data_IF_291549570601
#
_entry.id   IF_291549570601
#
_cell.length_a   1.000
_cell.length_b   1.000
_cell.length_c   1.000
_cell.angle_alpha   90.00
_cell.angle_beta   90.00
_cell.angle_gamma   90.00
#
_symmetry.space_group_name_H-M   'P 1'
#
loop_
_entity.id
_entity.type
_entity.pdbx_description
1 polymer ?
#
# COMPACT_ATOMS: atom_id res chain seq x y z
N UNK A 1 36.05 -68.74 33.53
CA UNK A 1 34.96 -69.06 32.22
C UNK A 1 33.67 -68.52 32.39
N UNK A 2 33.96 -67.52 31.49
CA UNK A 2 32.75 -66.35 31.27
C UNK A 2 31.43 -66.54 30.53
N UNK A 3 30.45 -67.17 30.73
CA UNK A 3 29.73 -67.25 29.67
C UNK A 3 29.08 -65.84 28.85
N UNK A 4 29.18 -66.15 27.61
CA UNK A 4 28.98 -64.43 27.26
C UNK A 4 27.13 -65.28 26.71
N UNK A 5 26.61 -65.06 27.31
CA UNK A 5 24.73 -64.86 26.45
C UNK A 5 24.60 -63.93 25.04
N UNK A 6 24.65 -64.64 24.09
CA UNK A 6 23.91 -63.78 22.70
C UNK A 6 22.78 -63.66 22.83
N UNK A 7 22.18 -62.23 23.18
CA UNK A 7 20.47 -61.81 23.08
C UNK A 7 20.05 -61.74 21.49
N UNK A 8 19.23 -62.69 20.86
CA UNK A 8 19.16 -62.77 19.61
C UNK A 8 18.30 -61.55 19.31
N UNK A 9 18.76 -60.34 18.50
CA UNK A 9 17.76 -59.18 18.08
C UNK A 9 17.06 -59.26 16.98
N UNK A 10 15.93 -59.65 17.82
CA UNK A 10 14.38 -59.86 17.01
C UNK A 10 13.71 -58.83 17.20
N UNK A 11 14.09 -58.14 16.89
CA UNK A 11 13.64 -56.30 17.09
C UNK A 11 13.46 -55.86 15.77
N UNK A 12 12.42 -56.22 14.91
CA UNK A 12 12.60 -55.32 13.49
C UNK A 12 12.52 -53.63 13.58
N UNK A 13 14.26 -53.53 13.73
CA UNK A 13 14.28 -51.93 13.83
C UNK A 13 13.47 -51.54 12.49
N UNK A 14 12.25 -50.65 12.78
CA UNK A 14 11.33 -49.93 11.78
C UNK A 14 12.53 -49.13 11.67
N UNK A 15 13.13 -49.08 10.04
CA UNK A 15 13.46 -48.08 9.02
C UNK A 15 12.70 -46.56 9.42
N UNK A 16 13.41 -45.88 9.75
CA UNK A 16 12.71 -44.43 9.89
C UNK A 16 11.75 -44.40 8.36
N UNK A 17 11.19 -44.00 7.89
CA UNK A 17 10.23 -44.40 6.31
C UNK A 17 10.73 -42.57 6.14
N UNK A 18 11.57 -42.65 5.66
CA UNK A 18 12.16 -41.00 4.75
C UNK A 18 10.55 -41.07 3.97
N UNK A 19 9.47 -41.11 4.28
CA UNK A 19 8.14 -40.84 3.59
C UNK A 19 8.76 -39.39 2.63
N UNK A 20 9.38 -39.56 1.83
CA UNK A 20 9.81 -38.48 0.98
C UNK A 20 8.16 -38.23 0.60
N UNK A 21 8.28 -36.73 0.97
CA UNK A 21 6.57 -35.65 0.24
C UNK A 21 6.38 -36.03 -0.57
N UNK A 22 5.62 -37.09 -1.13
CA UNK A 22 4.57 -37.14 -2.51
C UNK A 22 4.14 -35.95 -2.85
N UNK A 23 5.08 -34.99 -3.54
CA UNK A 23 4.43 -33.84 -4.01
C UNK A 23 3.32 -34.26 -4.70
N UNK A 24 2.28 -33.53 -4.63
CA UNK A 24 1.28 -34.09 -5.13
C UNK A 24 0.96 -33.43 -6.65
N UNK A 25 0.38 -34.03 -8.10
CA UNK A 25 0.33 -33.00 -9.15
C UNK A 25 -0.31 -31.91 -8.90
N UNK A 26 -0.80 -31.54 -8.33
CA UNK A 26 -1.67 -29.84 -8.12
C UNK A 26 -0.36 -28.79 -7.52
N UNK A 27 0.51 -29.58 -5.84
CA UNK A 27 1.31 -28.82 -5.63
C UNK A 27 2.69 -28.32 -6.80
N UNK A 28 3.03 -29.56 -7.35
CA UNK A 28 3.77 -29.19 -8.58
C UNK A 28 3.44 -28.18 -9.77
N UNK A 29 1.88 -28.45 -10.33
CA UNK A 29 1.44 -27.27 -11.00
C UNK A 29 1.73 -26.06 -10.44
N UNK A 30 1.10 -26.03 -9.36
CA UNK A 30 0.56 -24.52 -8.66
C UNK A 30 2.24 -23.93 -8.42
N UNK A 31 3.18 -24.76 -7.99
CA UNK A 31 4.59 -23.85 -8.55
C UNK A 31 4.99 -23.67 -9.57
N UNK A 32 4.51 -24.64 -10.89
CA UNK A 32 5.12 -24.00 -11.86
C UNK A 32 4.58 -22.88 -12.62
N UNK A 33 3.19 -23.03 -12.28
CA UNK A 33 2.58 -21.76 -12.73
C UNK A 33 2.79 -20.19 -11.98
N UNK A 34 3.11 -20.32 -10.63
CA UNK A 34 4.12 -19.27 -9.84
C UNK A 34 5.49 -18.78 -10.25
N UNK A 35 6.17 -19.83 -11.07
CA UNK A 35 7.16 -19.70 -11.42
C UNK A 35 7.35 -18.78 -12.88
N UNK A 36 5.89 -19.34 -13.68
CA UNK A 36 5.65 -18.78 -14.85
C UNK A 36 5.21 -17.10 -14.41
N UNK A 37 4.24 -17.37 -13.77
CA UNK A 37 3.54 -15.60 -13.54
C UNK A 37 5.07 -14.68 -12.87
N UNK A 38 5.60 -15.66 -12.09
CA UNK A 38 6.84 -14.49 -11.26
C UNK A 38 8.03 -14.19 -12.63
N UNK A 39 7.95 -15.08 -13.40
CA UNK A 39 9.54 -14.97 -14.32
C UNK A 39 8.85 -13.77 -15.82
N UNK A 40 6.94 -13.74 -16.04
CA UNK A 40 6.76 -13.05 -16.73
C UNK A 40 6.50 -11.63 -16.36
N UNK A 41 6.38 -11.39 -14.99
CA UNK A 41 6.71 -10.29 -14.39
C UNK A 41 7.75 -9.56 -14.36
N UNK A 42 8.82 -10.56 -14.05
CA UNK A 42 10.05 -10.22 -14.13
C UNK A 42 10.83 -9.63 -15.35
N UNK A 43 10.33 -10.58 -16.14
CA UNK A 43 10.65 -9.90 -17.65
C UNK A 43 9.87 -8.99 -18.34
N UNK A 44 8.78 -8.44 -17.75
CA UNK A 44 7.98 -7.12 -17.89
C UNK A 44 8.90 -5.82 -17.25
N UNK A 45 9.09 -6.58 -15.90
CA UNK A 45 10.25 -4.88 -15.05
C UNK A 45 11.31 -5.12 -15.87
N UNK A 46 11.82 -5.92 -16.32
CA UNK A 46 13.09 -5.52 -16.93
C UNK A 46 12.74 -4.97 -18.64
N UNK A 47 12.14 -5.08 -19.35
CA UNK A 47 11.61 -4.38 -20.53
C UNK A 47 11.29 -3.05 -20.01
N UNK A 48 10.02 -2.65 -18.99
CA UNK A 48 9.65 -1.54 -18.86
C UNK A 48 11.40 -1.30 -18.17
N UNK A 49 12.33 -0.92 -17.38
CA UNK A 49 13.57 -0.37 -17.18
C UNK A 49 14.42 -0.32 -18.27
N UNK A 50 14.66 -1.23 -19.11
CA UNK A 50 15.17 -0.95 -20.15
C UNK A 50 14.20 -0.46 -21.24
N UNK A 51 13.24 0.42 -21.49
CA UNK A 51 12.49 1.62 -21.89
C UNK A 51 12.71 2.66 -21.51
N UNK A 52 13.78 2.66 -20.05
CA UNK A 52 13.78 3.78 -19.48
C UNK A 52 12.46 4.15 -18.56
N UNK A 53 11.79 3.19 -17.98
CA UNK A 53 10.73 3.50 -17.66
C UNK A 53 10.79 3.86 -15.58
N UNK A 54 9.82 4.78 -14.99
CA UNK A 54 10.59 5.28 -14.01
C UNK A 54 8.94 5.12 -13.22
N UNK A 55 9.15 4.76 -11.87
CA UNK A 55 7.81 4.40 -11.14
C UNK A 55 8.05 5.46 -9.74
N UNK A 56 6.82 5.93 -9.43
CA UNK A 56 6.66 7.36 -8.67
C UNK A 56 5.30 6.28 -7.37
N UNK A 57 5.40 7.27 -6.00
CA UNK A 57 4.26 7.23 -5.48
C UNK A 57 3.62 8.08 -5.44
N UNK A 58 2.15 8.15 -5.58
CA UNK A 58 1.33 10.19 -5.70
C UNK A 58 1.57 10.01 -3.97
N UNK A 59 1.94 10.62 -3.28
CA UNK A 59 1.96 11.53 -1.81
C UNK A 59 0.81 12.65 -1.57
N UNK A 60 0.48 13.60 -2.63
CA UNK A 60 -0.39 14.46 -2.27
C UNK A 60 -1.57 14.19 -3.48
N UNK A 61 -2.69 14.71 -3.01
CA UNK A 61 -3.85 14.70 -3.08
C UNK A 61 -4.43 15.42 -4.52
N UNK A 62 -3.54 15.77 -5.00
CA UNK A 62 -3.91 17.14 -6.18
C UNK A 62 -4.07 16.46 -7.78
N UNK A 63 -4.15 15.22 -7.55
CA UNK A 63 -4.54 14.38 -8.84
C UNK A 63 -6.31 13.93 -8.54
N UNK A 64 -6.41 14.03 -7.26
CA UNK A 64 -8.04 13.81 -7.07
C UNK A 64 -8.10 12.02 -6.93
N UNK A 65 -9.47 11.57 -7.95
CA UNK A 65 -9.67 10.64 -8.23
C UNK A 65 -9.06 10.17 -9.26
N UNK A 66 -8.58 10.91 -9.82
CA UNK A 66 -7.40 10.05 -11.54
C UNK A 66 -6.23 9.80 -10.58
N UNK A 67 -5.61 10.23 -10.30
CA UNK A 67 -4.61 9.31 -9.01
C UNK A 67 -4.49 9.84 -7.22
N UNK A 68 -5.25 8.99 -6.76
CA UNK A 68 -5.18 8.91 -5.36
C UNK A 68 -4.39 8.86 -4.86
N UNK A 69 -4.11 9.33 -3.70
CA UNK A 69 -2.72 9.03 -3.33
C UNK A 69 -2.49 7.70 -2.21
N UNK A 70 -1.43 7.09 -3.03
CA UNK A 70 -0.79 5.95 -2.64
C UNK A 70 -0.78 5.16 -3.74
N UNK A 71 -1.29 5.98 -5.06
CA UNK A 71 -1.29 5.70 -6.28
C UNK A 71 0.59 5.23 -7.07
N UNK A 72 0.46 4.21 -7.42
CA UNK A 72 1.81 3.44 -8.53
C UNK A 72 1.82 3.83 -9.86
N UNK A 73 2.66 4.81 -9.79
CA UNK A 73 2.69 5.92 -11.25
C UNK A 73 3.92 4.92 -12.05
N UNK A 74 3.24 4.40 -12.83
CA UNK A 74 4.63 4.06 -13.91
C UNK A 74 4.62 4.50 -15.11
N UNK A 75 5.53 5.32 -15.27
CA UNK A 75 6.15 6.28 -16.29
C UNK A 75 6.64 5.91 -17.46
N UNK A 76 6.70 6.07 -18.48
CA UNK A 76 7.72 6.12 -19.80
C UNK A 76 7.96 7.46 -20.12
N UNK A 77 9.63 7.70 -20.62
CA UNK A 77 10.08 8.60 -21.22
C UNK A 77 8.91 8.89 -22.79
N UNK A 78 8.64 10.26 -22.65
CA UNK A 78 7.73 10.42 -23.93
C UNK A 78 8.13 12.02 -24.34
N UNK A 79 8.19 11.96 -25.66
CA UNK A 79 8.57 13.22 -26.43
C UNK A 79 7.46 14.24 -26.30
N UNK A 80 7.80 15.66 -25.43
CA UNK A 80 6.52 16.64 -25.09
C UNK A 80 6.32 17.00 -26.62
N UNK A 81 6.28 17.08 -28.00
CA UNK A 81 5.88 16.94 -28.98
C UNK A 81 4.98 16.03 -29.70
N UNK A 82 4.62 15.03 -28.32
CA UNK A 82 3.66 14.18 -28.73
C UNK A 82 2.27 13.97 -27.84
N UNK A 83 2.77 14.92 -26.58
CA UNK A 83 1.96 15.26 -25.86
C UNK A 83 0.35 16.31 -25.98
N UNK A 84 -0.62 15.83 -25.57
CA UNK A 84 -1.71 16.57 -25.94
C UNK A 84 -2.05 17.63 -24.18
N UNK A 85 -3.35 18.41 -24.77
CA UNK A 85 -3.94 19.06 -24.01
C UNK A 85 -4.79 17.92 -22.82
N UNK A 86 -4.77 18.21 -21.82
CA UNK A 86 -5.80 16.26 -21.24
C UNK A 86 -5.22 15.06 -20.84
N UNK A 87 -3.31 14.99 -21.86
CA UNK A 87 -2.74 14.08 -21.07
C UNK A 87 -2.19 14.64 -19.43
N UNK A 88 -1.39 13.09 -18.54
CA UNK A 88 -1.43 13.26 -17.49
C UNK A 88 0.47 13.27 -17.77
N UNK A 89 1.34 14.07 -17.07
CA UNK A 89 2.54 13.93 -17.39
C UNK A 89 3.19 14.49 -15.83
N UNK A 90 4.88 13.82 -15.72
CA UNK A 90 5.38 13.71 -14.52
C UNK A 90 6.62 14.32 -14.93
N UNK A 91 6.81 15.19 -14.16
CA UNK A 91 7.93 16.18 -14.65
C UNK A 91 8.74 16.75 -12.97
N UNK A 92 9.64 17.25 -13.15
CA UNK A 92 10.55 17.70 -12.30
C UNK A 92 11.24 19.49 -12.34
N UNK A 93 10.92 19.82 -11.84
CA UNK A 93 11.24 21.53 -11.68
C UNK A 93 12.73 21.92 -11.75
N UNK A 94 13.66 22.54 -11.81
CA UNK A 94 14.29 23.00 -11.64
C UNK A 94 14.98 24.03 -10.29
N UNK A 95 13.62 24.92 -9.75
CA UNK A 95 12.87 25.18 -8.47
C UNK A 95 13.13 24.11 -7.69
N UNK A 96 12.59 23.23 -7.71
CA UNK A 96 12.69 22.37 -6.70
C UNK A 96 13.09 20.10 -7.35
N UNK A 97 14.66 21.05 -7.50
CA UNK A 97 15.34 19.35 -7.72
C UNK A 97 14.84 18.31 -6.50
N UNK A 98 14.65 16.85 -7.33
CA UNK A 98 14.44 16.02 -6.43
C UNK A 98 13.08 15.53 -5.93
N UNK A 99 11.91 16.42 -6.41
CA UNK A 99 10.80 16.66 -5.98
C UNK A 99 10.10 16.32 -7.41
N UNK A 100 9.22 15.27 -7.99
CA UNK A 100 8.28 14.81 -8.87
C UNK A 100 6.89 15.39 -8.87
N UNK A 101 6.05 15.96 -9.56
CA UNK A 101 4.82 16.37 -9.50
C UNK A 101 4.57 15.30 -10.71
N UNK A 102 3.09 15.13 -10.23
CA UNK A 102 2.58 14.33 -11.80
C UNK A 102 1.47 15.26 -11.78
N UNK A 103 0.96 16.05 -12.61
CA UNK A 103 -0.17 16.68 -13.14
C UNK A 103 -0.99 16.75 -14.53
N UNK A 104 -2.08 17.49 -14.72
CA UNK A 104 -2.62 17.21 -16.25
C UNK A 104 -2.23 18.42 -17.33
N UNK A 105 -1.59 18.40 -18.39
CA UNK A 105 -1.40 19.57 -19.21
C UNK A 105 -2.98 20.19 -19.20
N UNK A 106 -3.38 21.22 -19.15
CA UNK A 106 -4.21 21.71 -19.62
C UNK A 106 -4.03 23.27 -20.89
N UNK A 107 -2.83 23.21 -20.98
CA UNK A 107 -2.61 24.44 -22.51
C UNK A 107 -1.50 23.15 -22.78
N UNK A 108 -0.78 23.91 -23.88
CA UNK A 108 0.32 23.93 -24.69
C UNK A 108 0.09 25.30 -25.26
N UNK A 109 1.81 26.10 -25.27
CA UNK A 109 2.25 27.18 -25.54
C UNK A 109 2.47 27.28 -27.40
N UNK A 110 2.14 28.28 -27.95
CA UNK A 110 3.06 28.19 -29.40
C UNK A 110 4.39 28.12 -29.70
N UNK A 111 5.21 27.89 -28.65
CA UNK A 111 6.56 27.54 -28.36
C UNK A 111 6.85 25.73 -27.61
N UNK A 112 5.40 25.23 -27.94
CA UNK A 112 5.65 24.39 -27.65
C UNK A 112 5.98 23.66 -25.50
N UNK A 113 5.49 25.07 -25.13
CA UNK A 113 6.08 24.89 -23.42
C UNK A 113 4.63 24.19 -22.95
N UNK A 114 4.97 23.52 -21.92
CA UNK A 114 4.00 23.07 -21.38
C UNK A 114 3.27 23.56 -20.01
N UNK A 115 1.95 23.50 -19.88
CA UNK A 115 1.05 24.51 -18.65
C UNK A 115 0.36 23.04 -18.02
N UNK A 116 0.71 22.59 -16.61
CA UNK A 116 0.46 21.89 -16.29
C UNK A 116 -1.34 22.18 -14.80
N UNK A 117 -1.87 21.44 -14.42
CA UNK A 117 -2.31 21.74 -13.04
C UNK A 117 -3.10 20.41 -12.63
N UNK A 118 -2.76 20.25 -11.34
CA UNK A 118 -3.68 19.35 -10.54
C UNK A 118 -5.36 19.01 -10.76
N UNK A 119 -5.57 17.99 -10.90
CA UNK A 119 -7.19 17.81 -11.04
C UNK A 119 -7.74 18.97 -10.18
N UNK A 120 -7.27 18.49 -9.47
CA UNK A 120 -8.21 19.21 -8.12
C UNK A 120 -7.32 20.55 -7.35
N UNK A 121 -6.47 21.30 -8.08
CA UNK A 121 -6.24 22.18 -8.31
C UNK A 121 -6.69 23.41 -8.49
N UNK A 122 -6.92 24.38 -7.54
CA UNK A 122 -7.63 25.84 -8.09
C UNK A 122 -6.82 26.28 -9.12
N UNK A 123 -5.31 26.76 -9.36
CA UNK A 123 -4.92 27.42 -10.15
C UNK A 123 -3.97 26.55 -10.47
N UNK A 124 -3.00 27.06 -11.64
CA UNK A 124 -2.30 26.60 -12.78
C UNK A 124 -0.84 26.15 -12.02
N UNK A 125 0.03 25.62 -12.65
CA UNK A 125 1.05 25.54 -11.89
C UNK A 125 2.31 26.60 -12.52
N UNK A 126 2.81 27.72 -11.87
CA UNK A 126 3.63 29.14 -12.28
C UNK A 126 4.64 28.42 -13.06
N UNK A 127 5.19 26.90 -13.22
CA UNK A 127 6.12 26.64 -15.22
C UNK A 127 5.54 26.48 -16.06
N UNK A 128 6.35 26.78 -16.83
CA UNK A 128 6.59 26.47 -18.24
C UNK A 128 7.67 25.27 -18.66
N UNK A 129 6.71 24.15 -18.63
CA UNK A 129 7.86 22.78 -18.94
C UNK A 129 7.99 22.72 -20.49
N UNK A 130 9.82 21.85 -20.35
CA UNK A 130 10.10 22.26 -21.80
C UNK A 130 10.77 20.83 -21.62
N UNK A 131 11.31 20.03 -22.50
CA UNK A 131 11.54 18.51 -22.45
C UNK A 131 12.40 17.82 -21.42
N UNK A 132 13.23 18.97 -21.06
CA UNK A 132 14.33 18.53 -20.06
C UNK A 132 13.85 19.10 -18.98
N UNK A 133 12.52 19.05 -18.25
CA UNK A 133 11.91 19.24 -17.07
C UNK A 133 10.68 17.84 -16.88
N UNK A 134 10.54 17.12 -18.39
CA UNK A 134 9.37 16.21 -18.27
C UNK A 134 9.91 14.57 -18.43
N UNK A 135 9.62 14.04 -17.38
CA UNK A 135 10.61 12.89 -16.87
C UNK A 135 9.42 11.68 -17.69
N UNK A 136 8.32 11.85 -17.86
CA UNK A 136 7.21 11.04 -18.42
C UNK A 136 6.10 11.07 -18.25
N UNK A 137 5.46 10.27 -19.49
CA UNK A 137 3.69 9.90 -19.08
C UNK A 137 3.42 8.56 -18.77
N UNK A 138 2.17 8.69 -17.32
CA UNK A 138 2.31 7.45 -17.28
C UNK A 138 1.54 6.38 -18.09
N UNK A 139 1.83 5.51 -18.46
CA UNK A 139 2.06 4.04 -18.97
C UNK A 139 0.58 3.47 -18.18
N UNK A 140 0.97 3.35 -16.69
CA UNK A 140 -0.18 2.64 -16.03
C UNK A 140 -0.19 3.76 -14.60
N UNK A 141 -0.97 3.67 -14.33
CA UNK A 141 -1.87 4.11 -12.87
C UNK A 141 -2.26 3.29 -12.10
N UNK A 142 -2.44 2.57 -10.95
CA UNK A 142 -2.54 1.41 -9.57
C UNK A 142 -3.15 1.99 -8.83
N UNK A 143 -4.13 2.67 -8.67
CA UNK A 143 -4.20 2.84 -6.88
C UNK A 143 -3.95 1.94 -6.08
N UNK A 144 -3.48 2.67 -5.02
CA UNK A 144 -3.31 1.46 -3.68
C UNK A 144 -2.26 0.95 -3.66
N UNK A 145 -1.83 0.45 -4.78
CA UNK A 145 -0.26 -0.25 -5.18
C UNK A 145 0.87 0.24 -4.53
N UNK A 146 1.06 1.69 -4.40
CA UNK A 146 2.25 2.20 -3.87
C UNK A 146 2.07 2.53 -2.25
N UNK A 147 1.10 1.82 -1.60
CA UNK A 147 1.12 2.00 -0.38
C UNK A 147 1.78 0.59 0.07
N UNK A 148 1.74 -0.44 -0.55
CA UNK A 148 2.73 -1.45 -0.14
C UNK A 148 4.21 -1.18 -0.55
N UNK A 149 4.71 -0.63 -1.51
CA UNK A 149 6.12 0.00 -2.10
C UNK A 149 6.36 1.06 -0.73
N UNK A 150 5.60 1.59 -0.42
CA UNK A 150 6.15 2.90 0.90
C UNK A 150 6.15 1.94 2.05
N UNK A 151 4.97 0.54 2.16
CA UNK A 151 5.07 -0.03 3.70
C UNK A 151 6.54 -1.17 3.38
N UNK A 152 7.43 -1.63 2.11
CA UNK A 152 7.74 -2.59 2.16
C UNK A 152 9.42 -2.26 2.98
N UNK A 153 9.95 -1.14 2.69
CA UNK A 153 11.20 -1.19 4.20
C UNK A 153 11.03 -1.18 5.72
N UNK A 154 9.72 -0.71 6.38
CA UNK A 154 9.49 -1.09 7.70
C UNK A 154 8.66 -2.29 7.43
N UNK A 155 8.66 -3.25 7.28
CA UNK A 155 7.95 -4.70 6.91
C UNK A 155 9.32 -5.58 7.10
N UNK A 156 10.18 -5.07 5.63
CA UNK A 156 11.80 -5.73 5.91
C UNK A 156 12.47 -5.69 7.14
N UNK A 157 12.60 -4.12 7.51
CA UNK A 157 13.28 -3.87 8.75
C UNK A 157 12.37 -4.37 10.03
N UNK A 158 11.55 -4.83 10.20
CA UNK A 158 10.63 -4.74 10.99
C UNK A 158 10.57 -6.95 11.24
N UNK A 159 10.38 -7.22 10.05
CA UNK A 159 10.58 -8.93 9.76
C UNK A 159 12.02 -9.18 10.46
N UNK A 160 13.06 -8.74 9.61
CA UNK A 160 14.56 -9.25 10.12
C UNK A 160 14.43 -8.75 11.34
N UNK A 161 14.35 -7.94 12.42
CA UNK A 161 14.36 -7.73 13.32
C UNK A 161 13.67 -8.84 14.73
N UNK A 162 12.47 -9.03 13.81
CA UNK A 162 11.67 -10.52 14.36
C UNK A 162 12.15 -11.36 14.11
N UNK A 163 12.88 -11.75 13.42
CA UNK A 163 13.95 -12.80 12.98
C UNK A 163 14.85 -13.59 13.63
N UNK A 164 15.14 -11.85 14.03
CA UNK A 164 16.64 -12.51 14.17
C UNK A 164 16.61 -12.45 15.76
N UNK A 165 15.73 -11.89 16.71
CA UNK A 165 15.08 -11.84 18.24
C UNK A 165 14.90 -13.34 18.54
N UNK A 166 13.94 -13.76 17.73
CA UNK A 166 13.35 -15.20 17.34
C UNK A 166 14.17 -16.01 17.23
N UNK A 167 14.96 -16.18 16.77
CA UNK A 167 16.45 -17.02 16.21
C UNK A 167 16.91 -17.83 17.49
N UNK A 168 16.65 -17.18 18.57
CA UNK A 168 17.14 -17.63 20.04
C UNK A 168 16.43 -18.74 20.36
N UNK A 169 14.90 -18.85 20.28
CA UNK A 169 13.94 -20.06 20.87
C UNK A 169 14.27 -20.94 19.86
N UNK A 170 14.63 -22.16 20.49
CA UNK A 170 15.16 -23.54 19.97
C UNK A 170 13.38 -24.23 19.60
N UNK A 171 12.44 -23.91 20.54
CA UNK A 171 11.07 -24.45 20.60
C UNK A 171 10.19 -23.73 18.61
N UNK A 172 9.73 -24.67 18.08
CA UNK A 172 9.37 -24.92 16.96
C UNK A 172 8.08 -23.79 16.85
N UNK A 173 7.51 -24.10 18.03
CA UNK A 173 5.98 -23.38 18.29
C UNK A 173 6.02 -21.87 18.82
N UNK A 174 6.74 -22.08 19.83
CA UNK A 174 7.36 -20.96 20.25
C UNK A 174 7.90 -19.80 19.53
N UNK A 175 8.41 -20.27 18.79
CA UNK A 175 9.49 -19.30 17.74
C UNK A 175 8.36 -18.80 16.37
N UNK A 176 7.54 -20.39 15.69
CA UNK A 176 6.64 -19.22 14.96
C UNK A 176 5.81 -18.75 15.20
N UNK A 177 5.33 -18.90 16.60
CA UNK A 177 3.95 -18.19 17.11
C UNK A 177 4.33 -16.58 17.03
N UNK A 178 5.92 -16.65 17.63
CA UNK A 178 6.56 -15.15 18.17
C UNK A 178 6.38 -14.50 16.54
N UNK A 179 6.95 -15.25 15.66
CA UNK A 179 7.82 -14.58 14.33
C UNK A 179 6.10 -14.11 13.46
N UNK A 180 4.53 -15.02 13.59
CA UNK A 180 3.57 -14.74 13.32
C UNK A 180 2.74 -12.92 13.87
N UNK A 181 2.99 -13.42 15.30
CA UNK A 181 2.91 -11.62 16.42
C UNK A 181 3.57 -10.82 15.54
N UNK A 182 5.11 -11.15 16.16
CA UNK A 182 5.52 -9.65 15.47
C UNK A 182 6.10 -9.15 14.46
N UNK A 183 5.21 -10.44 12.83
CA UNK A 183 5.09 -9.87 11.74
C UNK A 183 3.46 -9.18 11.86
N UNK A 184 2.42 -9.37 12.52
CA UNK A 184 1.19 -8.80 12.80
C UNK A 184 1.75 -7.02 13.13
N UNK A 185 2.37 -7.47 14.17
CA UNK A 185 2.75 -5.68 15.22
C UNK A 185 3.83 -5.41 14.08
N UNK A 186 4.63 -5.79 13.51
CA UNK A 186 5.26 -4.73 12.35
C UNK A 186 4.67 -4.18 11.73
N UNK A 187 3.42 -5.06 10.57
CA UNK A 187 2.42 -4.83 9.75
C UNK A 187 1.57 -3.35 10.38
N UNK A 188 0.99 -3.78 11.97
CA UNK A 188 0.31 -2.47 12.25
C UNK A 188 0.87 -1.11 12.83
N UNK A 189 2.08 -1.32 12.82
CA UNK A 189 3.32 -0.50 12.69
C UNK A 189 3.36 0.22 11.74
N UNK A 190 3.64 -0.63 10.64
CA UNK A 190 4.10 0.02 9.36
C UNK A 190 2.19 1.03 9.24
N UNK A 191 1.42 0.54 9.07
CA UNK A 191 -0.48 1.09 8.92
C UNK A 191 -0.39 2.46 10.18
N UNK A 192 0.01 1.95 11.18
CA UNK A 192 0.00 3.35 12.10
C UNK A 192 1.09 4.68 11.24
N UNK A 193 2.16 4.29 10.93
CA UNK A 193 3.23 4.96 10.34
C UNK A 193 2.74 5.92 9.14
N UNK A 194 1.92 5.04 8.25
CA UNK A 194 2.01 5.63 6.80
C UNK A 194 0.66 5.89 6.73
N UNK A 195 -0.67 5.98 7.89
CA UNK A 195 -2.21 5.89 7.47
C UNK A 195 -2.38 5.42 5.99
N UNK A 196 -2.73 4.30 5.80
CA UNK A 196 -2.90 4.42 4.12
C UNK A 196 -4.42 4.19 4.03
N UNK A 197 -5.49 3.81 5.21
CA UNK A 197 -6.42 3.21 5.17
C UNK A 197 -7.40 4.49 5.26
N UNK A 198 -7.12 5.85 6.04
CA UNK A 198 -7.80 6.76 6.25
C UNK A 198 -7.04 7.96 6.82
N UNK A 199 -6.74 8.90 5.66
CA UNK A 199 -6.19 10.42 5.33
C UNK A 199 -7.17 11.14 5.28
N UNK A 200 -7.32 12.82 5.68
CA UNK A 200 -8.21 13.57 5.34
C UNK A 200 -7.24 14.89 5.09
N UNK A 201 -7.25 15.60 3.81
CA UNK A 201 -5.83 16.41 4.03
C UNK A 201 -7.72 17.57 3.75
N UNK A 202 -7.01 18.77 4.37
CA UNK A 202 -7.79 20.20 3.97
C UNK A 202 -7.10 20.66 2.61
N UNK A 203 -7.57 21.59 1.81
CA UNK A 203 -6.82 21.73 0.65
C UNK A 203 -6.91 23.61 0.71
N UNK A 204 -8.09 23.98 0.80
CA UNK A 204 -8.45 25.45 1.25
C UNK A 204 -9.42 25.98 2.37
N UNK A 205 -8.98 26.67 2.95
CA UNK A 205 -10.00 27.14 4.09
C UNK A 205 -10.56 28.67 3.79
N UNK A 206 -11.49 28.86 3.22
CA UNK A 206 -12.23 30.10 2.76
C UNK A 206 -13.42 30.89 3.91
N UNK A 207 -12.71 31.97 4.04
CA UNK A 207 -13.93 32.16 5.57
C UNK A 207 -14.38 33.50 4.92
N UNK A 208 -15.83 32.89 4.42
CA UNK A 208 -16.75 33.85 4.47
C UNK A 208 -17.65 34.99 5.61
N UNK A 209 -18.30 35.97 5.34
CA UNK A 209 -18.74 36.28 6.36
C UNK A 209 -20.19 35.80 7.00
N UNK A 210 -19.94 34.62 6.06
CA UNK A 210 -21.29 33.55 6.66
C UNK A 210 -20.93 32.15 7.05
N UNK A 211 -19.73 32.20 7.02
CA UNK A 211 -19.41 30.53 7.29
C UNK A 211 -17.62 30.49 6.70
N UNK A 212 -17.32 29.42 7.11
CA UNK A 212 -16.01 28.98 6.48
C UNK A 212 -16.71 27.80 6.00
N UNK A 213 -15.91 28.32 4.43
CA UNK A 213 -15.96 26.62 3.64
C UNK A 213 -14.62 26.16 3.40
N UNK A 214 -14.53 25.47 3.80
CA UNK A 214 -13.27 23.89 3.88
C UNK A 214 -13.71 23.20 2.50
N UNK A 215 -12.56 23.03 1.94
CA UNK A 215 -12.31 21.99 0.76
C UNK A 215 -11.87 20.86 1.09
N UNK A 216 -12.22 19.88 0.92
CA UNK A 216 -11.61 18.51 2.10
C UNK A 216 -11.14 17.20 0.35
N UNK A 217 -10.03 16.66 0.86
CA UNK A 217 -10.31 15.41 -0.07
C UNK A 217 -9.77 14.09 0.79
N UNK A 218 -10.83 13.38 0.90
CA UNK A 218 -10.05 11.73 1.31
C UNK A 218 -8.80 11.23 0.47
N UNK A 219 -7.62 10.87 1.30
CA UNK A 219 -7.00 10.59 0.53
C UNK A 219 -6.38 9.12 1.20
N UNK A 220 -7.08 8.74 1.92
CA UNK A 220 -6.95 6.83 2.13
C UNK A 220 -7.49 6.05 1.32
N UNK A 221 -6.93 4.91 1.31
CA UNK A 221 -7.87 3.65 0.45
C UNK A 221 -9.75 3.61 1.00
N UNK A 222 -9.90 3.67 2.16
CA UNK A 222 -11.24 3.71 2.65
C UNK A 222 -12.25 5.32 2.00
N UNK A 223 -13.37 4.67 2.53
CA UNK A 223 -14.80 5.49 2.45
C UNK A 223 -14.71 6.46 3.82
N UNK A 224 -14.63 7.74 3.49
CA UNK A 224 -14.83 8.27 5.10
C UNK A 224 -15.81 9.36 4.93
N UNK A 225 -16.75 9.44 5.95
CA UNK A 225 -18.07 10.20 6.23
C UNK A 225 -17.40 11.03 7.27
N UNK A 226 -17.53 12.26 6.61
CA UNK A 226 -16.96 13.44 7.36
C UNK A 226 -18.72 14.27 7.83
N UNK A 227 -18.56 14.46 9.21
CA UNK A 227 -19.62 15.01 9.80
C UNK A 227 -19.34 16.35 10.31
N UNK A 228 -19.54 17.54 10.11
CA UNK A 228 -19.13 18.56 10.63
C UNK A 228 -20.45 19.25 11.20
N UNK A 229 -19.85 19.76 12.06
CA UNK A 229 -21.16 19.90 13.59
C UNK A 229 -21.81 21.78 13.31
N UNK A 230 -23.29 21.35 12.81
CA UNK A 230 -23.82 22.59 12.35
C UNK A 230 -23.57 22.35 10.77
N UNK A 231 -23.10 21.86 9.94
CA UNK A 231 -23.07 21.84 8.69
C UNK A 231 -23.58 20.54 8.04
N UNK A 232 -23.59 20.08 6.79
CA UNK A 232 -23.27 19.09 6.01
C UNK A 232 -23.00 17.73 6.31
N UNK A 233 -23.28 16.40 6.40
CA UNK A 233 -22.80 15.14 6.18
C UNK A 233 -22.55 15.01 4.59
N UNK A 234 -21.13 14.74 4.49
CA UNK A 234 -20.45 14.28 3.57
C UNK A 234 -20.24 13.08 3.08
N UNK A 235 -20.37 11.86 2.44
CA UNK A 235 -19.69 11.04 1.96
C UNK A 235 -18.41 11.18 1.19
N UNK A 236 -17.43 10.90 1.33
CA UNK A 236 -16.11 10.70 0.79
C UNK A 236 -15.29 9.35 0.00
N UNK A 237 -15.45 9.40 -1.34
CA UNK A 237 -14.63 8.13 -1.25
C UNK A 237 -13.14 8.67 -1.95
N UNK A 238 -11.89 7.44 -2.21
CA UNK A 238 -10.65 7.86 -2.31
C UNK A 238 -10.70 8.83 -3.50
N UNK A 239 -9.77 9.79 -3.33
CA UNK A 239 -9.41 11.16 -3.93
C UNK A 239 -10.81 11.89 -4.43
N UNK A 240 -11.70 11.58 -3.86
CA UNK A 240 -13.06 12.78 -4.15
C UNK A 240 -12.88 13.81 -3.38
N UNK A 241 -13.13 15.06 -3.90
CA UNK A 241 -13.19 16.46 -3.21
C UNK A 241 -14.96 16.51 -2.70
N UNK A 242 -14.72 16.82 -1.55
CA UNK A 242 -15.79 17.41 -1.14
C UNK A 242 -15.72 18.51 -0.12
N UNK A 243 -16.74 19.81 -0.21
CA UNK A 243 -16.82 20.80 -0.07
C UNK A 243 -17.71 20.84 1.25
N UNK A 244 -17.52 21.33 2.82
CA UNK A 244 -17.49 21.15 3.63
C UNK A 244 -18.25 22.82 4.12
N UNK A 245 -19.18 23.65 4.28
CA UNK A 245 -19.46 24.66 4.94
C UNK A 245 -19.53 24.21 6.64
N UNK A 246 -19.01 25.53 7.55
CA UNK A 246 -19.71 25.14 8.14
C UNK A 246 -20.06 26.67 9.31
N UNK A 247 -21.54 26.49 9.27
CA UNK A 247 -22.06 27.72 9.47
C UNK A 247 -21.71 27.84 11.68
N UNK A 248 -21.42 27.24 12.24
CA UNK A 248 -21.48 27.56 13.96
C UNK A 248 -20.43 27.35 14.17
N UNK A 249 -19.96 28.14 14.76
CA UNK A 249 -18.91 27.85 16.04
C UNK A 249 -19.01 26.88 17.16
N UNK A 250 -18.35 26.31 17.75
CA UNK A 250 -18.61 25.44 18.88
C UNK A 250 -18.38 26.34 20.04
N UNK A 251 -18.83 26.33 20.78
CA UNK A 251 -18.55 27.40 22.53
C UNK A 251 -17.19 27.66 22.68
N UNK A 252 -16.19 27.41 22.21
CA UNK A 252 -14.68 27.08 22.45
C UNK A 252 -13.85 27.91 21.11
N UNK A 253 -14.84 28.55 20.61
CA UNK A 253 -14.46 29.17 19.09
C UNK A 253 -13.64 28.14 18.02
N UNK A 254 -13.46 27.41 18.19
CA UNK A 254 -13.38 26.47 17.25
C UNK A 254 -14.16 25.41 16.02
N UNK A 255 -13.83 25.41 15.06
CA UNK A 255 -14.51 24.30 14.29
C UNK A 255 -13.88 23.36 14.06
N UNK A 256 -14.93 22.08 14.66
CA UNK A 256 -14.97 20.71 14.92
C UNK A 256 -15.65 20.03 13.22
N UNK A 257 -14.78 18.80 13.13
CA UNK A 257 -15.18 18.13 11.82
C UNK A 257 -14.72 16.93 12.50
N UNK A 258 -15.54 16.10 12.57
CA UNK A 258 -15.15 14.01 12.66
C UNK A 258 -15.60 13.41 11.32
N UNK A 259 -14.28 12.57 11.38
CA UNK A 259 -14.51 12.01 10.00
C UNK A 259 -14.31 9.99 10.63
N UNK A 260 -15.46 10.17 10.35
CA UNK A 260 -15.89 8.49 10.75
C UNK A 260 -15.51 7.20 9.04
N UNK A 261 -14.65 6.22 9.36
CA UNK A 261 -14.66 5.36 8.64
C UNK A 261 -16.17 4.58 8.25
N UNK A 262 -16.39 4.48 7.27
CA UNK A 262 -17.81 4.57 6.37
C UNK A 262 -18.01 3.00 5.62
N UNK A 263 -17.90 2.03 6.55
CA UNK A 263 -17.41 0.69 5.88
C UNK A 263 -18.73 -0.06 6.19
N UNK A 264 -19.19 -0.77 4.97
CA UNK A 264 -21.07 -1.46 4.93
C UNK A 264 -20.58 -2.90 6.00
N UNK A 265 -21.20 -3.17 6.17
CA UNK A 265 -21.16 -4.71 7.30
C UNK A 265 -20.82 -5.64 6.80
N UNK A 266 -20.09 -5.76 5.21
CA UNK A 266 -19.59 -6.62 5.01
C UNK A 266 -18.15 -6.33 4.88
N UNK A 267 -17.67 -5.04 4.49
CA UNK A 267 -16.09 -4.29 4.59
C UNK A 267 -15.95 -4.39 5.86
N UNK A 268 -17.00 -4.28 6.93
CA UNK A 268 -16.52 -4.60 8.33
C UNK A 268 -16.56 -5.80 8.97
N UNK A 269 -16.52 -6.80 8.11
CA UNK A 269 -16.62 -8.33 8.71
C UNK A 269 -15.48 -8.60 7.97
N UNK A 270 -14.90 -8.28 7.08
CA UNK A 270 -14.05 -8.12 5.93
C UNK A 270 -12.55 -7.98 7.07
N UNK A 271 -12.73 -6.38 7.52
CA UNK A 271 -11.44 -5.66 7.77
C UNK A 271 -11.37 -6.79 9.35
N UNK A 272 -12.50 -7.32 9.94
CA UNK A 272 -12.27 -8.05 11.49
C UNK A 272 -11.84 -9.46 10.51
N UNK A 273 -12.13 -10.06 9.71
CA UNK A 273 -11.27 -11.35 9.15
C UNK A 273 -9.90 -11.19 9.20
N UNK A 274 -9.65 -10.20 8.26
CA UNK A 274 -8.07 -9.73 8.31
C UNK A 274 -7.31 -9.67 9.60
N UNK A 275 -7.84 -9.03 10.29
CA UNK A 275 -7.65 -9.06 11.81
C UNK A 275 -7.02 -9.99 12.49
N UNK A 276 -7.86 -11.30 12.16
CA UNK A 276 -8.10 -12.10 13.38
C UNK A 276 -6.95 -13.18 12.42
N UNK A 277 -6.68 -13.16 11.24
CA UNK A 277 -5.50 -13.69 10.94
C UNK A 277 -4.20 -14.38 11.57
N UNK A 278 -3.82 -13.83 12.05
CA UNK A 278 -2.36 -13.89 12.81
C UNK A 278 -2.88 -14.59 14.09
N UNK A 279 -4.14 -14.62 14.66
CA UNK A 279 -4.88 -15.33 15.79
C UNK A 279 -4.83 -16.59 15.62
N UNK A 280 -5.25 -16.50 13.93
CA UNK A 280 -5.87 -18.36 13.30
C UNK A 280 -4.94 -18.82 13.28
N UNK A 281 -3.67 -18.32 12.53
CA UNK A 281 -1.96 -18.68 12.61
C UNK A 281 -1.48 -19.40 14.03
N UNK A 282 -1.38 -18.37 14.62
CA UNK A 282 -1.20 -19.00 15.41
C UNK A 282 -1.57 -20.30 16.49
N UNK A 283 -2.93 -20.53 16.60
CA UNK A 283 -3.70 -21.39 17.15
C UNK A 283 -3.63 -22.79 16.20
N UNK A 284 -3.77 -22.63 14.99
CA UNK A 284 -2.91 -23.68 13.41
C UNK A 284 -1.43 -23.80 14.06
N UNK A 285 -0.62 -22.97 14.39
CA UNK A 285 0.79 -23.69 14.91
C UNK A 285 0.85 -24.31 15.81
N UNK A 286 -0.34 -24.32 16.98
CA UNK A 286 -0.19 -25.23 18.56
C UNK A 286 -0.86 -26.07 18.15
N UNK A 287 -1.68 -26.58 17.32
CA UNK A 287 -2.38 -27.86 17.22
C UNK A 287 -1.56 -28.82 16.94
N UNK A 288 -0.76 -28.49 15.84
CA UNK A 288 0.27 -29.06 15.17
C UNK A 288 1.03 -30.16 16.44
N UNK A 289 1.39 -29.85 17.35
CA UNK A 289 2.76 -30.38 18.05
C UNK A 289 1.47 -31.63 19.58
N UNK A 290 0.19 -31.59 19.46
CA UNK A 290 -0.47 -32.17 20.07
C UNK A 290 -0.85 -33.69 19.92
N UNK A 291 0.19 -34.54 20.09
CA UNK A 291 0.04 -35.94 19.84
C UNK A 291 1.57 -37.02 19.58
N UNK A 292 2.66 -37.03 20.23
CA UNK A 292 3.38 -37.44 20.44
C UNK A 292 2.90 -38.28 22.09
N UNK A 293 2.34 -39.23 21.60
CA UNK A 293 2.23 -39.96 23.12
C UNK A 293 3.55 -40.37 23.46
N UNK A 294 3.80 -40.34 24.72
CA UNK A 294 4.92 -41.04 25.03
C UNK A 294 4.72 -42.45 25.53
#
# INVERSE_FOLDING_TARGET
>A
MSQTAALPLSGTLDRPFLRGRQTSRSETVAAWTVAVVAALLLGAAVLFLAAGGRWFVVETPSMGEAAPVGTLVLDLPVDVSTLHVGDVVSFETAANRGVVYTHRIIAIDAHGGLHTRGDINGATDPWTLGQADVIGSPALLVPHLGWLFRAAPILLIGTLLVWTVTSVFTDRVTRSSLRIAGGALTASYAAFVLKPFVNVTTITNTSSPAGVEATIVSSGVFPVRVEAHGGNTLHLVDGQVGRVVIHELTENGHYQMTSNIDLDPVGWAALIAVCLVPLVLCLAVGRVETVRAS
#
